data_IF_832458246330
#
_entry.id   IF_832458246330
#
_cell.length_a   1.000
_cell.length_b   1.000
_cell.length_c   1.000
_cell.angle_alpha   90.00
_cell.angle_beta   90.00
_cell.angle_gamma   90.00
#
_symmetry.space_group_name_H-M   'P 1'
#
loop_
_entity.id
_entity.type
_entity.pdbx_description
1 polymer ?
#
# COMPACT_ATOMS: atom_id res chain seq x y z
N UNK A 1 -47.20 -62.09 -12.06
CA UNK A 1 -46.20 -61.40 -12.75
C UNK A 1 -46.34 -59.81 -13.35
N UNK A 2 -45.49 -59.29 -12.44
CA UNK A 2 -45.71 -57.61 -12.47
C UNK A 2 -44.60 -56.84 -12.84
N UNK A 3 -44.71 -56.24 -14.17
CA UNK A 3 -43.43 -56.03 -14.35
C UNK A 3 -43.65 -54.17 -13.85
N UNK A 4 -42.62 -54.04 -12.91
CA UNK A 4 -42.15 -52.60 -12.37
C UNK A 4 -41.47 -51.98 -13.35
N UNK A 5 -41.88 -50.61 -14.09
CA UNK A 5 -41.80 -49.48 -15.06
C UNK A 5 -40.43 -48.99 -13.81
N UNK A 6 -39.38 -48.55 -14.47
CA UNK A 6 -38.74 -47.69 -14.05
C UNK A 6 -38.21 -46.25 -14.68
N UNK A 7 -39.19 -45.21 -13.79
CA UNK A 7 -39.34 -44.14 -14.60
C UNK A 7 -37.68 -43.25 -14.36
N UNK A 8 -36.95 -43.24 -15.14
CA UNK A 8 -35.51 -42.69 -14.39
C UNK A 8 -36.20 -40.57 -15.24
N UNK A 9 -36.25 -40.11 -13.92
CA UNK A 9 -36.16 -38.51 -13.69
C UNK A 9 -35.74 -38.16 -14.91
N UNK A 10 -35.27 -37.40 -15.99
CA UNK A 10 -34.62 -36.84 -16.71
C UNK A 10 -34.91 -35.11 -15.93
N UNK A 11 -34.08 -34.66 -15.33
CA UNK A 11 -33.72 -33.47 -14.63
C UNK A 11 -33.28 -32.48 -15.83
N UNK A 12 -34.30 -32.04 -16.72
CA UNK A 12 -33.73 -31.17 -17.69
C UNK A 12 -33.58 -29.53 -17.14
N UNK A 13 -32.41 -29.44 -17.04
CA UNK A 13 -31.92 -28.01 -16.83
C UNK A 13 -32.11 -27.43 -17.81
N UNK A 14 -33.16 -26.43 -18.02
CA UNK A 14 -33.63 -25.25 -18.79
C UNK A 14 -32.70 -24.36 -18.93
N UNK A 15 -31.63 -24.10 -19.79
CA UNK A 15 -31.13 -23.17 -20.37
C UNK A 15 -31.82 -22.34 -20.93
N UNK A 16 -32.48 -21.91 -20.60
CA UNK A 16 -33.40 -20.66 -20.99
C UNK A 16 -34.44 -19.69 -20.01
N UNK A 17 -32.66 -19.11 -19.48
CA UNK A 17 -33.47 -17.77 -18.66
C UNK A 17 -34.68 -16.57 -19.43
N UNK A 18 -35.41 -16.64 -19.12
CA UNK A 18 -36.39 -14.87 -20.12
C UNK A 18 -35.03 -14.19 -20.34
N UNK A 19 -34.82 -13.16 -21.36
CA UNK A 19 -34.35 -12.37 -21.62
C UNK A 19 -34.12 -11.29 -20.48
N UNK A 20 -35.53 -10.51 -19.52
CA UNK A 20 -35.92 -10.42 -18.42
C UNK A 20 -34.72 -10.94 -16.96
N UNK A 21 -34.81 -12.21 -17.15
CA UNK A 21 -33.52 -13.00 -16.19
C UNK A 21 -32.35 -12.87 -16.56
N UNK A 22 -31.96 -12.73 -17.67
CA UNK A 22 -30.57 -12.01 -18.22
C UNK A 22 -30.25 -10.43 -17.85
N UNK A 23 -30.99 -9.61 -18.01
CA UNK A 23 -30.80 -8.62 -18.39
C UNK A 23 -31.02 -8.26 -16.25
N UNK A 24 -31.57 -8.44 -15.39
CA UNK A 24 -31.75 -8.56 -14.18
C UNK A 24 -30.12 -9.42 -13.72
N UNK A 25 -29.56 -10.14 -13.71
CA UNK A 25 -28.27 -10.49 -13.21
C UNK A 25 -27.58 -9.61 -13.70
N UNK A 26 -27.16 -8.97 -15.02
CA UNK A 26 -26.27 -8.24 -15.57
C UNK A 26 -26.49 -6.95 -14.66
N UNK A 27 -27.26 -6.42 -14.75
CA UNK A 27 -27.78 -4.67 -13.46
C UNK A 27 -27.31 -5.08 -12.29
N UNK A 28 -27.80 -6.61 -11.35
CA UNK A 28 -27.01 -6.81 -9.94
C UNK A 28 -25.66 -6.95 -10.15
N UNK A 29 -25.06 -7.76 -10.73
CA UNK A 29 -23.88 -7.88 -11.28
C UNK A 29 -23.30 -7.05 -11.57
N UNK A 30 -23.55 -6.10 -12.20
CA UNK A 30 -22.57 -4.83 -12.28
C UNK A 30 -23.09 -3.55 -11.03
N UNK A 31 -24.42 -3.87 -10.82
CA UNK A 31 -24.57 -2.93 -8.99
C UNK A 31 -23.42 -3.70 -8.32
N UNK A 32 -23.11 -4.46 -8.43
CA UNK A 32 -22.49 -5.29 -7.52
C UNK A 32 -21.12 -4.85 -7.05
N UNK A 33 -20.50 -4.86 -8.44
CA UNK A 33 -19.09 -4.47 -8.87
C UNK A 33 -18.76 -3.06 -8.80
N UNK A 34 -19.39 -2.20 -8.93
CA UNK A 34 -19.56 -0.90 -8.94
C UNK A 34 -19.61 -0.45 -7.41
N UNK A 35 -20.05 -1.00 -6.40
CA UNK A 35 -20.09 -0.95 -5.43
C UNK A 35 -18.98 -1.37 -4.41
N UNK A 36 -18.51 -2.73 -4.84
CA UNK A 36 -16.83 -3.33 -4.39
C UNK A 36 -15.76 -2.07 -4.99
N UNK A 37 -15.72 -1.66 -6.32
CA UNK A 37 -15.20 -1.08 -6.80
C UNK A 37 -15.15 0.64 -5.77
N UNK A 38 -16.63 1.22 -5.81
CA UNK A 38 -16.51 2.46 -4.72
C UNK A 38 -15.95 2.27 -3.23
N UNK A 39 -16.53 1.22 -2.74
CA UNK A 39 -16.36 0.96 -1.07
C UNK A 39 -15.01 0.16 -0.88
N UNK A 40 -15.00 -0.94 -1.36
CA UNK A 40 -13.93 -1.93 -1.18
C UNK A 40 -11.83 -1.70 -1.63
N UNK A 41 -12.02 -1.40 -2.81
CA UNK A 41 -11.11 -1.27 -3.77
C UNK A 41 -10.89 -0.34 -4.60
N UNK A 42 -9.81 0.49 -4.84
CA UNK A 42 -9.29 1.66 -5.53
C UNK A 42 -8.36 1.06 -6.33
N UNK A 43 -8.19 1.58 -7.60
CA UNK A 43 -7.03 1.52 -8.31
C UNK A 43 -6.14 2.31 -8.51
N UNK A 44 -4.89 2.27 -8.12
CA UNK A 44 -3.90 3.00 -8.53
C UNK A 44 -3.12 3.19 -9.68
N UNK A 45 -2.08 4.25 -9.98
CA UNK A 45 -1.47 4.29 -11.30
C UNK A 45 -0.30 4.90 -10.41
N UNK A 46 0.92 4.08 -10.68
CA UNK A 46 2.10 4.36 -9.99
C UNK A 46 2.81 5.61 -11.07
N UNK A 47 3.62 6.62 -10.56
CA UNK A 47 3.66 8.34 -10.96
C UNK A 47 5.51 8.20 -10.98
N UNK A 48 5.72 7.65 -10.16
CA UNK A 48 7.10 7.98 -9.68
C UNK A 48 8.05 6.60 -9.47
N UNK A 49 9.46 6.94 -9.21
CA UNK A 49 10.45 5.44 -9.54
C UNK A 49 10.46 5.14 -8.04
N UNK A 50 10.15 6.06 -7.66
CA UNK A 50 10.55 5.86 -5.46
C UNK A 50 10.23 4.14 -4.77
N UNK A 51 9.18 3.24 -5.79
CA UNK A 51 8.95 2.43 -5.27
C UNK A 51 9.65 0.99 -6.01
N UNK A 52 10.87 1.79 -7.04
CA UNK A 52 11.61 0.31 -7.68
C UNK A 52 12.21 0.06 -6.90
N UNK A 53 12.77 -1.73 -7.08
CA UNK A 53 12.41 -2.44 -8.00
C UNK A 53 10.74 -2.65 -8.03
N UNK A 54 10.09 -3.00 -6.85
CA UNK A 54 9.08 -3.38 -6.40
C UNK A 54 7.47 -2.94 -7.40
N UNK A 55 7.63 -1.57 -7.46
CA UNK A 55 6.72 -1.10 -8.39
C UNK A 55 7.47 -0.07 -9.14
N UNK A 56 7.09 -0.21 -10.45
CA UNK A 56 7.62 0.81 -11.40
C UNK A 56 6.35 1.49 -12.40
N UNK A 57 7.49 2.60 -12.80
CA UNK A 57 6.57 4.08 -13.35
C UNK A 57 5.42 3.32 -14.07
N UNK A 58 4.18 3.76 -14.02
CA UNK A 58 3.40 3.03 -15.60
C UNK A 58 2.21 1.69 -14.77
N UNK A 59 2.83 1.12 -13.99
CA UNK A 59 2.38 -0.05 -13.46
C UNK A 59 0.65 0.44 -12.84
N UNK A 60 -0.13 -0.50 -12.57
CA UNK A 60 -1.05 -0.67 -12.06
C UNK A 60 -1.66 -1.41 -10.78
N UNK A 61 -1.98 -0.56 -9.84
CA UNK A 61 -2.20 -1.23 -8.39
C UNK A 61 -3.69 -1.62 -7.80
N UNK A 62 -3.86 -2.14 -7.38
CA UNK A 62 -5.24 -2.55 -6.54
C UNK A 62 -5.17 -2.19 -4.59
N UNK A 63 -5.25 -1.57 -4.42
CA UNK A 63 -5.63 -0.71 -3.39
C UNK A 63 -6.78 -1.22 -1.96
N UNK A 64 -6.93 -2.05 -1.26
CA UNK A 64 -7.43 -2.39 -0.21
C UNK A 64 -7.94 -0.81 1.05
N UNK A 65 -8.99 -0.85 0.83
CA UNK A 65 -9.47 0.23 1.85
C UNK A 65 -10.07 0.04 2.91
N UNK A 66 -10.10 -1.46 2.98
CA UNK A 66 -11.20 -2.20 3.99
C UNK A 66 -10.38 -2.18 5.12
N UNK A 67 -9.23 -3.50 4.84
CA UNK A 67 -8.44 -3.74 5.83
C UNK A 67 -7.38 -3.27 6.53
N UNK A 68 -7.26 -1.24 6.43
CA UNK A 68 -6.93 -0.65 7.36
C UNK A 68 -7.95 -0.01 8.28
N UNK A 69 -9.21 -0.08 8.04
CA UNK A 69 -10.06 0.29 9.18
C UNK A 69 -10.50 -0.95 10.56
N UNK A 70 -9.47 -1.77 10.06
CA UNK A 70 -10.11 -3.33 10.81
C UNK A 70 -8.66 -3.53 11.99
N UNK A 71 -7.42 -3.39 10.75
CA UNK A 71 -6.14 -4.00 11.33
C UNK A 71 -4.83 -2.84 11.01
N UNK A 72 -4.23 -2.72 11.73
CA UNK A 72 -3.28 -2.18 12.31
C UNK A 72 -2.06 -2.57 10.83
N UNK A 73 -1.36 -1.40 10.17
CA UNK A 73 -0.58 -1.59 8.85
C UNK A 73 0.81 -2.35 9.67
N UNK A 74 0.97 -3.29 8.54
CA UNK A 74 2.06 -4.20 9.38
C UNK A 74 3.41 -3.85 8.69
N UNK A 75 5.10 -4.10 9.28
CA UNK A 75 5.76 -3.20 8.96
C UNK A 75 6.05 -4.80 7.52
N UNK A 76 6.72 -3.72 6.19
CA UNK A 76 6.48 -4.53 5.16
C UNK A 76 5.65 -4.17 3.69
N UNK A 77 4.19 -3.24 4.89
CA UNK A 77 3.15 -3.34 3.73
C UNK A 77 3.54 -1.93 3.18
N UNK A 78 2.73 -2.13 1.63
CA UNK A 78 2.95 -1.02 0.68
C UNK A 78 1.52 -0.29 0.77
N UNK A 79 2.01 0.97 1.21
CA UNK A 79 0.33 1.14 1.57
C UNK A 79 0.51 2.58 1.04
N UNK A 80 -1.02 3.24 0.07
CA UNK A 80 -1.15 4.20 -0.50
C UNK A 80 -1.86 5.31 0.99
N UNK A 81 -1.34 6.56 1.04
CA UNK A 81 -1.61 7.35 2.00
C UNK A 81 -1.84 8.88 1.80
N UNK A 82 -2.25 9.63 2.42
CA UNK A 82 -1.56 11.18 2.10
C UNK A 82 -0.57 11.73 3.18
N UNK A 83 0.26 12.37 2.52
CA UNK A 83 1.44 12.61 3.53
C UNK A 83 1.54 13.89 4.08
N UNK A 84 2.11 14.57 4.71
CA UNK A 84 2.30 15.74 5.47
C UNK A 84 2.31 16.54 4.26
N UNK A 85 1.70 17.95 4.40
CA UNK A 85 1.90 19.05 3.83
C UNK A 85 2.98 19.28 4.00
N UNK A 86 3.76 19.24 2.70
CA UNK A 86 4.69 19.98 1.99
C UNK A 86 6.15 18.72 2.27
N UNK A 87 5.93 17.83 1.56
CA UNK A 87 6.26 16.78 1.86
C UNK A 87 6.45 16.56 0.28
N UNK A 88 6.36 17.13 -0.81
CA UNK A 88 7.22 17.55 -1.87
C UNK A 88 8.80 18.76 -1.96
N UNK A 89 8.21 19.31 -0.91
CA UNK A 89 9.21 19.99 -0.64
C UNK A 89 10.75 19.73 0.48
N UNK A 90 10.25 18.28 0.99
CA UNK A 90 11.11 17.93 2.13
C UNK A 90 10.56 18.09 3.65
N UNK A 91 9.73 19.06 3.73
CA UNK A 91 9.78 19.90 4.70
C UNK A 91 9.47 19.08 6.41
N UNK A 92 10.27 19.04 6.86
CA UNK A 92 10.19 18.15 8.27
C UNK A 92 9.18 19.25 9.59
N UNK A 93 8.78 18.65 10.54
CA UNK A 93 7.83 19.42 11.18
C UNK A 93 8.52 20.13 12.33
N UNK A 94 9.69 19.64 12.52
CA UNK A 94 10.50 20.33 13.18
C UNK A 94 12.22 20.51 13.02
N UNK A 95 12.61 21.26 13.28
CA UNK A 95 14.33 21.49 13.52
C UNK A 95 14.56 20.09 14.09
N UNK A 96 15.79 18.99 12.72
CA UNK A 96 16.69 18.39 13.53
C UNK A 96 18.19 18.24 13.43
N UNK A 97 18.90 17.00 13.74
CA UNK A 97 19.95 17.27 13.33
C UNK A 97 20.33 16.11 11.54
N UNK A 98 21.21 16.66 10.75
CA UNK A 98 21.41 16.03 9.65
C UNK A 98 21.51 14.68 9.68
N UNK A 99 22.22 13.74 10.88
CA UNK A 99 22.73 12.83 10.94
C UNK A 99 21.68 11.73 11.77
N UNK A 100 19.88 12.41 11.63
CA UNK A 100 19.15 11.84 11.92
C UNK A 100 17.58 11.89 11.23
N UNK A 101 16.95 11.13 11.11
CA UNK A 101 15.93 11.30 10.37
C UNK A 101 14.72 12.16 10.85
N UNK A 102 13.95 12.87 9.86
CA UNK A 102 13.11 13.47 10.21
C UNK A 102 11.83 12.90 11.63
N UNK A 103 11.80 13.36 12.73
CA UNK A 103 11.37 12.69 13.73
C UNK A 103 9.98 13.23 13.99
N UNK A 104 9.43 14.63 13.27
CA UNK A 104 7.83 14.40 13.15
C UNK A 104 7.43 15.61 11.93
N UNK A 105 6.05 14.79 11.93
CA UNK A 105 5.67 15.56 10.67
C UNK A 105 5.01 16.74 11.14
N UNK A 106 4.68 17.56 9.12
CA UNK A 106 3.94 19.08 9.64
C UNK A 106 2.61 18.50 10.59
N UNK A 107 1.38 19.61 10.84
CA UNK A 107 0.82 19.11 11.49
C UNK A 107 -0.71 19.16 10.10
N UNK A 108 -0.18 19.42 9.30
CA UNK A 108 -1.30 19.44 8.41
C UNK A 108 -0.56 18.58 7.26
N UNK A 109 -1.97 17.62 6.55
CA UNK A 109 -2.26 16.72 5.78
C UNK A 109 -2.38 17.65 3.74
N UNK A 110 -1.64 16.75 3.15
CA UNK A 110 -1.52 16.79 1.49
C UNK A 110 -2.84 16.26 1.38
N UNK A 111 -3.20 17.23 -0.35
CA UNK A 111 -4.15 16.27 -0.70
C UNK A 111 -3.64 15.15 -1.80
N UNK A 112 -2.48 15.27 -2.25
CA UNK A 112 -1.69 14.25 -2.94
C UNK A 112 -1.74 13.03 -2.21
N UNK A 113 -1.65 12.21 -3.42
CA UNK A 113 -1.42 10.61 -2.86
C UNK A 113 0.06 9.71 -2.98
N UNK A 114 0.98 9.61 -1.80
CA UNK A 114 2.09 8.70 -2.06
C UNK A 114 1.35 7.44 -1.91
N UNK A 115 2.89 6.63 -2.45
CA UNK A 115 2.94 5.21 -2.05
C UNK A 115 4.07 4.58 -1.84
N UNK A 116 4.19 4.24 -0.44
CA UNK A 116 5.14 3.71 0.36
C UNK A 116 5.27 2.52 1.50
N UNK A 117 6.31 2.35 1.58
CA UNK A 117 6.65 0.87 2.32
C UNK A 117 6.49 1.49 4.06
N UNK A 118 6.07 0.34 4.72
CA UNK A 118 5.74 1.06 6.38
C UNK A 118 7.01 0.06 6.58
N UNK A 119 8.12 0.55 6.72
CA UNK A 119 9.44 0.35 7.56
C UNK A 119 9.50 0.28 8.88
N UNK A 120 9.01 1.90 9.52
CA UNK A 120 8.46 1.84 10.95
C UNK A 120 7.60 1.53 11.71
N UNK A 121 7.72 0.86 12.55
CA UNK A 121 5.67 0.90 13.81
C UNK A 121 6.08 1.98 14.91
N UNK A 122 5.30 1.85 15.48
CA UNK A 122 4.77 3.28 17.04
C UNK A 122 5.31 2.45 17.64
N UNK A 123 6.34 3.12 18.14
CA UNK A 123 7.37 2.98 19.50
C UNK A 123 8.57 2.42 19.00
N UNK A 124 8.83 2.29 17.21
CA UNK A 124 10.34 1.62 17.16
C UNK A 124 11.17 2.77 17.23
N UNK A 125 12.84 2.54 17.83
CA UNK A 125 13.83 3.29 17.27
C UNK A 125 14.21 3.08 16.09
N UNK A 126 14.05 3.91 15.32
CA UNK A 126 14.80 4.11 13.97
C UNK A 126 15.79 4.74 13.58
N UNK A 127 16.75 4.23 12.56
CA UNK A 127 18.19 4.93 11.88
C UNK A 127 18.26 4.29 11.04
N UNK A 128 18.55 5.62 10.01
CA UNK A 128 19.17 4.63 8.08
C UNK A 128 20.72 4.51 7.87
N UNK A 129 21.25 3.78 8.27
CA UNK A 129 22.56 3.58 7.23
C UNK A 129 23.18 2.94 5.90
N UNK A 130 23.48 3.52 5.05
CA UNK A 130 23.74 3.23 4.02
C UNK A 130 22.49 2.65 2.89
N UNK A 131 21.20 3.89 3.51
CA UNK A 131 20.15 3.23 2.85
C UNK A 131 19.31 1.99 3.27
N UNK A 132 19.68 1.65 4.45
CA UNK A 132 19.15 0.28 5.32
C UNK A 132 18.74 0.69 6.42
N UNK A 133 17.85 0.49 6.61
CA UNK A 133 16.92 0.06 8.13
C UNK A 133 17.27 -0.27 9.36
N UNK A 134 17.29 0.22 9.84
CA UNK A 134 18.04 -0.62 11.47
C UNK A 134 16.88 -0.08 12.49
N UNK A 135 16.41 -1.12 12.91
CA UNK A 135 15.19 -0.81 14.56
C UNK A 135 16.06 -1.73 15.78
N UNK A 136 15.62 -0.75 16.66
CA UNK A 136 16.07 -0.92 18.01
C UNK A 136 17.60 -1.40 17.82
N UNK A 137 18.13 -0.53 17.15
CA UNK A 137 19.70 -1.63 16.76
C UNK A 137 20.22 -2.67 16.09
N UNK A 138 19.12 -3.32 15.49
CA UNK A 138 19.21 -4.26 14.32
C UNK A 138 18.70 -4.23 13.02
N UNK A 139 19.54 -4.23 12.07
CA UNK A 139 19.43 -4.09 10.72
C UNK A 139 18.47 -4.82 10.46
N UNK A 140 17.17 -4.61 9.56
CA UNK A 140 16.33 -5.11 8.96
C UNK A 140 16.81 -5.89 7.21
N UNK A 141 16.12 -7.23 7.01
CA UNK A 141 16.24 -7.63 5.79
C UNK A 141 15.51 -7.40 5.42
N UNK A 142 15.74 -6.78 4.19
CA UNK A 142 15.13 -5.81 2.68
C UNK A 142 15.34 -5.96 1.82
N UNK A 143 14.55 -7.63 0.82
CA UNK A 143 15.53 -7.79 -0.36
C UNK A 143 14.87 -7.65 -0.74
N UNK A 144 13.82 -6.44 -1.00
CA UNK A 144 13.03 -5.60 -1.64
C UNK A 144 13.59 -4.34 -2.46
N UNK A 145 14.43 -3.94 -1.86
CA UNK A 145 15.25 -2.43 -1.71
C UNK A 145 16.35 -2.17 -2.70
N UNK A 146 16.19 -0.97 -3.37
CA UNK A 146 17.48 -0.88 -4.33
C UNK A 146 17.91 0.44 -3.27
N UNK A 147 19.21 -0.48 -2.56
CA UNK A 147 20.17 0.55 -1.46
C UNK A 147 20.97 1.63 -2.16
N UNK A 148 20.99 2.96 -1.81
CA UNK A 148 21.82 3.54 -2.32
C UNK A 148 23.23 4.52 -1.13
N UNK A 149 24.24 4.37 -1.10
CA UNK A 149 24.74 4.59 0.04
C UNK A 149 25.49 6.02 0.03
N UNK A 150 25.08 7.00 -1.50
CA UNK A 150 26.18 7.90 -1.59
C UNK A 150 25.09 8.78 -1.35
N UNK A 151 23.41 8.68 -1.13
CA UNK A 151 22.37 9.79 -1.48
C UNK A 151 22.31 10.42 0.25
N UNK A 152 22.38 11.56 0.49
CA UNK A 152 22.54 12.81 1.29
C UNK A 152 21.34 11.63 2.69
N UNK A 153 20.27 11.54 2.26
CA UNK A 153 19.06 11.11 3.58
C UNK A 153 19.44 9.26 3.36
N UNK A 154 20.37 8.82 2.95
CA UNK A 154 20.83 7.53 3.27
C UNK A 154 21.37 7.28 4.21
N UNK A 155 22.17 8.13 4.86
CA UNK A 155 23.04 8.16 6.10
C UNK A 155 23.18 8.84 7.42
N UNK A 156 21.51 8.53 8.12
CA UNK A 156 20.98 9.26 9.16
C UNK A 156 21.44 8.22 10.28
N UNK A 157 22.39 8.23 11.16
CA UNK A 157 22.80 6.87 11.57
C UNK A 157 21.81 7.36 13.27
N UNK A 158 21.56 8.72 14.20
CA UNK A 158 21.34 9.18 14.80
C UNK A 158 19.79 8.32 14.70
N UNK A 159 19.43 7.25 15.80
CA UNK A 159 17.72 7.10 15.84
C UNK A 159 16.76 8.28 16.65
N UNK A 160 15.65 8.06 15.44
CA UNK A 160 14.68 8.58 16.64
C UNK A 160 13.50 7.65 16.86
N UNK A 161 12.65 8.16 17.88
CA UNK A 161 11.53 7.01 18.16
C UNK A 161 10.48 7.57 17.61
N UNK A 162 9.82 6.42 16.70
CA UNK A 162 8.69 6.52 16.11
C UNK A 162 7.22 7.07 17.01
N UNK A 163 6.41 7.80 17.13
CA UNK A 163 5.36 8.37 18.36
C UNK A 163 4.42 7.44 17.67
N UNK A 164 3.36 6.91 19.02
CA UNK A 164 2.11 6.45 18.85
C UNK A 164 1.40 7.05 18.21
N UNK A 165 0.67 5.73 17.47
CA UNK A 165 -0.18 5.90 16.43
C UNK A 165 0.64 6.33 15.01
N UNK A 166 1.95 6.30 14.52
CA UNK A 166 2.16 6.74 13.02
C UNK A 166 3.22 5.62 12.94
N UNK A 167 3.67 5.98 11.43
CA UNK A 167 4.53 4.72 10.82
C UNK A 167 5.35 5.62 9.94
N UNK A 168 6.66 4.66 10.33
CA UNK A 168 7.51 5.45 8.99
C UNK A 168 7.70 4.85 7.55
N UNK A 169 7.13 5.66 6.84
CA UNK A 169 7.34 5.09 5.17
C UNK A 169 8.50 5.28 4.70
N UNK A 170 8.83 4.72 4.13
CA UNK A 170 10.57 4.60 3.15
C UNK A 170 9.93 3.92 1.59
N UNK A 171 10.43 4.99 0.58
CA UNK A 171 10.62 4.38 -0.89
C UNK A 171 11.52 3.10 -0.91
N UNK A 172 11.23 1.63 -1.76
CA UNK A 172 12.05 0.76 -2.03
C UNK A 172 13.59 1.19 -2.80
N UNK A 173 13.28 2.53 -3.61
CA UNK A 173 14.20 3.15 -4.01
C UNK A 173 14.95 4.54 -3.26
N UNK A 174 15.55 3.55 -2.25
CA UNK A 174 16.12 4.37 -1.55
C UNK A 174 16.70 5.90 -1.40
N UNK A 175 17.61 5.73 -2.95
CA UNK A 175 18.30 6.92 -3.43
C UNK A 175 17.29 7.79 -3.95
N UNK A 176 16.41 7.47 -4.72
CA UNK A 176 14.80 8.07 -5.20
C UNK A 176 13.66 8.32 -4.68
N UNK A 177 13.51 8.86 -3.20
CA UNK A 177 12.41 8.46 -2.71
C UNK A 177 12.69 9.66 -1.76
N UNK A 178 11.47 10.27 -1.72
CA UNK A 178 10.84 11.73 -0.82
C UNK A 178 10.16 10.43 0.12
N UNK A 179 10.58 10.66 1.36
CA UNK A 179 9.80 9.94 2.36
C UNK A 179 9.66 10.19 3.70
N UNK A 180 9.36 9.67 4.56
CA UNK A 180 9.99 9.59 6.07
C UNK A 180 10.93 10.39 6.29
N UNK A 181 12.04 10.06 5.90
CA UNK A 181 13.61 10.33 6.42
C UNK A 181 13.17 12.04 6.54
N UNK A 182 12.83 12.61 5.15
CA UNK A 182 13.06 13.61 5.12
C UNK A 182 11.45 15.03 5.85
N UNK A 183 10.41 14.12 5.57
CA UNK A 183 9.53 14.73 6.11
C UNK A 183 8.64 14.18 7.10
N UNK A 184 8.96 13.17 8.18
CA UNK A 184 8.80 12.30 9.26
C UNK A 184 7.71 11.08 8.80
N UNK A 185 7.33 10.48 10.56
CA UNK A 185 6.11 9.25 10.20
C UNK A 185 4.57 10.34 9.60
N UNK A 186 4.04 9.29 9.57
CA UNK A 186 2.34 9.65 9.13
C UNK A 186 1.62 8.94 10.12
N UNK A 187 0.82 9.76 10.66
CA UNK A 187 -0.65 9.18 11.22
C UNK A 187 -1.32 8.22 10.32
N UNK A 188 -1.80 7.29 11.52
CA UNK A 188 -2.61 5.84 11.01
C UNK A 188 -3.66 6.33 10.36
N UNK A 189 -4.51 7.13 10.36
CA UNK A 189 -5.84 8.27 10.32
C UNK A 189 -5.51 9.19 8.52
N UNK A 190 -4.23 8.81 8.12
CA UNK A 190 -3.96 9.52 7.05
C UNK A 190 -4.08 7.94 5.47
N UNK A 191 -3.82 6.84 6.14
CA UNK A 191 -3.60 5.92 5.32
C UNK A 191 -5.02 5.53 4.35
N UNK A 192 -5.04 5.53 3.40
CA UNK A 192 -6.08 4.88 2.09
C UNK A 192 -6.04 3.92 2.24
N UNK A 193 -5.24 3.19 2.40
CA UNK A 193 -5.39 1.52 1.83
C UNK A 193 -4.31 0.81 1.87
N UNK A 194 -4.19 -0.17 1.80
CA UNK A 194 -3.25 -1.41 1.68
C UNK A 194 -2.85 -2.20 0.01
N UNK A 195 -1.78 -1.80 -1.03
CA UNK A 195 -1.85 -2.07 -2.05
C UNK A 195 -1.54 -3.65 -2.11
N UNK A 196 -2.06 -4.48 -2.60
CA UNK A 196 -1.58 -5.67 -2.50
C UNK A 196 -1.85 -6.45 -3.69
N UNK A 197 -2.11 -6.42 -4.59
CA UNK A 197 -2.46 -6.71 -6.04
C UNK A 197 -1.96 -5.92 -7.27
N UNK A 198 -0.66 -6.21 -8.15
CA UNK A 198 -0.59 -5.49 -9.46
C UNK A 198 -1.42 -5.91 -10.58
N UNK A 199 -1.96 -5.56 -11.17
CA UNK A 199 -3.12 -5.89 -12.52
C UNK A 199 -2.46 -5.34 -13.73
N UNK A 200 -1.49 -4.74 -13.93
CA UNK A 200 -0.89 -4.45 -15.12
C UNK A 200 0.62 -3.91 -14.73
N UNK A 201 1.61 -3.94 -15.78
CA UNK A 201 0.75 -4.93 -17.13
C UNK A 201 0.81 -6.51 -17.05
N UNK A 202 0.39 -7.12 -17.63
CA UNK A 202 0.32 -8.61 -17.78
C UNK A 202 1.96 -9.26 -17.17
N UNK A 203 3.08 -8.68 -17.74
CA UNK A 203 3.94 -9.25 -17.12
C UNK A 203 4.31 -9.05 -15.57
N UNK A 204 3.69 -8.10 -15.10
CA UNK A 204 4.10 -8.11 -13.33
C UNK A 204 2.62 -8.18 -12.63
N UNK A 205 1.75 -8.87 -13.50
CA UNK A 205 0.68 -9.39 -12.38
C UNK A 205 1.05 -9.95 -11.11
N UNK A 206 0.58 -9.68 -10.18
CA UNK A 206 1.43 -10.46 -8.58
C UNK A 206 1.06 -9.79 -7.53
N UNK A 207 1.16 -9.80 -6.22
CA UNK A 207 1.39 -8.96 -5.01
C UNK A 207 2.66 -8.41 -5.32
N UNK A 208 2.81 -6.79 -4.85
CA UNK A 208 3.77 -5.79 -4.80
C UNK A 208 4.62 -6.18 -3.45
#
# INVERSE_FOLDING_TARGET
>A
MARTANRAGKAFFGVGGSLVETVTIVIVALGLALGIQAFLVKPFRIPSESMVPTLTVGQRVLVDRVSTRFGEPARGDVMVFRPPKGADESACGVSHPEDSPCPKHTAERSETNFIKRVVGLPGDRLSVRRGRVYINGKQRKEPFIRPDAGCSICNQARPITIPKGEYYMMGDNRGESADSREWGPVPEKWFIGKAFFTYWPPGRIGTP
#
